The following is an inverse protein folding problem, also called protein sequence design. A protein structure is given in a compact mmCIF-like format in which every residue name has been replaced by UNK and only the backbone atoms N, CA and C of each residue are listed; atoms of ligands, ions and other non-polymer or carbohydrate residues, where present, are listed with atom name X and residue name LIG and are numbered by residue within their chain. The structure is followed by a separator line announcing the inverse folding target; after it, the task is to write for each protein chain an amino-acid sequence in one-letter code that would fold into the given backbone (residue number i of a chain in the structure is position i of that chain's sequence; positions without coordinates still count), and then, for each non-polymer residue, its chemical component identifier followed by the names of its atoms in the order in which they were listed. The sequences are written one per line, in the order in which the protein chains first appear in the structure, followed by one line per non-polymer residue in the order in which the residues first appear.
data_IF_944070293226
#
_entry.id   IF_944070293226
#
_cell.length_a   1.000
_cell.length_b   1.000
_cell.length_c   1.000
_cell.angle_alpha   90.00
_cell.angle_beta   90.00
_cell.angle_gamma   90.00
#
_symmetry.space_group_name_H-M   'P 1'
#
loop_
_entity.id
_entity.type
_entity.pdbx_description
1 polymer ?
#
# COMPACT_ATOMS: atom_id res chain seq x y z
N UNK A 1 5.71 1.37 -15.99
CA UNK A 1 6.57 1.00 -14.19
C UNK A 1 6.10 -0.43 -14.33
N UNK A 2 5.45 -1.08 -15.03
CA UNK A 2 5.10 -2.82 -15.35
C UNK A 2 6.00 -3.49 -16.28
N UNK A 3 6.56 -2.63 -17.42
CA UNK A 3 7.35 -2.86 -17.90
C UNK A 3 9.34 -2.96 -17.09
N UNK A 4 9.30 -2.32 -16.39
CA UNK A 4 10.84 -1.86 -15.84
C UNK A 4 10.56 -2.76 -14.67
N UNK A 5 9.19 -3.17 -14.28
CA UNK A 5 9.20 -4.30 -13.53
C UNK A 5 9.51 -6.07 -13.80
N UNK A 6 8.83 -6.17 -15.02
CA UNK A 6 9.24 -7.29 -15.83
C UNK A 6 10.61 -7.45 -16.30
N UNK A 7 10.94 -6.22 -17.22
CA UNK A 7 12.48 -6.43 -17.78
C UNK A 7 13.38 -7.19 -16.49
N UNK A 8 13.09 -6.92 -15.48
CA UNK A 8 14.29 -7.44 -14.12
C UNK A 8 13.98 -8.34 -13.24
N UNK A 9 12.41 -8.88 -13.35
CA UNK A 9 12.09 -9.54 -12.33
C UNK A 9 11.68 -9.18 -10.88
N UNK A 10 11.23 -7.54 -10.79
CA UNK A 10 11.61 -7.00 -9.83
C UNK A 10 9.92 -6.35 -9.36
N UNK A 11 9.34 -6.93 -7.94
CA UNK A 11 7.82 -6.56 -8.18
C UNK A 11 7.92 -4.62 -7.52
N UNK A 12 7.26 -4.26 -8.30
CA UNK A 12 6.83 -2.28 -7.75
C UNK A 12 5.66 -2.09 -7.24
N UNK A 13 5.68 -1.05 -6.28
CA UNK A 13 4.81 -0.96 -5.65
C UNK A 13 4.05 0.49 -5.31
N UNK A 14 3.38 1.16 -5.34
CA UNK A 14 3.26 2.55 -5.02
C UNK A 14 4.20 3.11 -3.73
N UNK A 15 4.55 4.21 -3.60
CA UNK A 15 4.64 4.42 -2.55
C UNK A 15 3.00 4.74 -1.33
N UNK A 16 3.90 4.51 0.19
CA UNK A 16 2.90 5.25 0.99
C UNK A 16 1.78 5.97 1.15
N UNK A 17 3.08 7.06 0.63
CA UNK A 17 2.02 8.06 0.35
C UNK A 17 1.11 8.52 -1.11
N UNK A 18 1.46 8.05 -1.97
CA UNK A 18 0.72 7.52 -3.16
C UNK A 18 -0.87 6.89 -2.60
N UNK A 19 -0.39 5.79 -1.78
CA UNK A 19 -1.63 4.54 -1.70
C UNK A 19 -2.20 5.64 -0.40
N UNK A 20 -1.90 6.12 0.42
CA UNK A 20 -3.08 7.22 1.46
C UNK A 20 -3.65 8.05 0.20
N UNK A 21 -3.44 8.78 -0.82
CA UNK A 21 -3.54 9.60 -1.63
C UNK A 21 -4.67 9.21 -2.18
N UNK A 22 -4.37 8.07 -3.28
CA UNK A 22 -5.37 8.07 -3.97
C UNK A 22 -7.01 7.15 -2.93
N UNK A 23 -6.39 6.56 -1.89
CA UNK A 23 -7.06 6.34 -1.21
C UNK A 23 -8.45 7.25 -0.32
N UNK A 24 -7.90 8.91 -1.10
CA UNK A 24 -8.70 9.98 -0.08
C UNK A 24 -8.22 10.32 1.22
N UNK A 25 -7.51 9.50 1.82
CA UNK A 25 -7.06 9.47 3.39
C UNK A 25 -5.94 11.02 3.34
N UNK A 26 -5.24 11.27 2.18
CA UNK A 26 -4.59 12.54 1.98
C UNK A 26 -4.36 13.25 0.72
N UNK A 27 -4.25 14.52 0.52
CA UNK A 27 -4.33 15.42 -0.52
C UNK A 27 -2.96 15.81 -1.00
N UNK A 28 -1.87 15.28 -0.23
CA UNK A 28 -0.58 15.62 -0.37
C UNK A 28 0.18 14.59 -1.13
N UNK A 29 0.16 15.80 -2.39
CA UNK A 29 0.75 15.05 -3.78
C UNK A 29 1.85 15.34 -3.23
N UNK A 30 2.96 14.18 -4.17
CA UNK A 30 4.46 14.06 -3.88
C UNK A 30 5.36 14.83 -5.37
N UNK A 31 5.73 15.58 -5.24
CA UNK A 31 6.71 16.22 -6.43
C UNK A 31 7.56 15.23 -7.01
N UNK A 32 8.57 14.12 -6.38
CA UNK A 32 9.22 13.50 -7.36
C UNK A 32 8.35 11.58 -6.80
N UNK A 33 7.43 11.43 -8.29
CA UNK A 33 7.23 10.47 -7.98
C UNK A 33 7.88 9.06 -7.13
N UNK A 34 7.59 8.88 -6.37
CA UNK A 34 8.42 7.40 -5.37
C UNK A 34 7.33 6.15 -4.84
N UNK A 35 8.19 5.39 -6.01
CA UNK A 35 7.72 3.50 -5.85
C UNK A 35 8.57 2.99 -4.95
N UNK A 36 7.66 1.80 -4.28
CA UNK A 36 8.92 1.09 -3.49
C UNK A 36 9.27 -0.67 -4.31
N UNK A 37 10.02 -1.25 -4.29
CA UNK A 37 10.89 -1.87 -5.11
C UNK A 37 11.13 -3.31 -4.32
N UNK A 38 11.38 -4.47 -4.92
CA UNK A 38 11.99 -5.67 -4.23
C UNK A 38 13.19 -5.54 -4.68
N UNK A 39 13.77 -5.03 -5.15
CA UNK A 39 15.94 -4.75 -5.74
C UNK A 39 16.12 -3.75 -4.95
N UNK A 40 17.39 -3.06 -5.42
CA UNK A 40 18.07 -2.20 -5.14
C UNK A 40 17.29 -1.07 -4.45
N UNK A 41 17.70 0.14 -3.82
CA UNK A 41 16.89 1.29 -3.84
C UNK A 41 17.78 2.28 -5.34
N UNK A 42 17.10 2.70 -5.79
CA UNK A 42 18.30 3.94 -7.03
C UNK A 42 16.75 4.62 -7.36
N UNK A 43 17.40 5.66 -8.05
CA UNK A 43 16.50 6.54 -9.45
C UNK A 43 17.08 5.83 -10.44
N UNK A 44 15.66 6.02 -11.04
CA UNK A 44 15.24 5.99 -12.54
C UNK A 44 15.30 7.01 -13.41
N UNK A 45 15.77 7.29 -14.52
CA UNK A 45 15.17 8.18 -15.65
C UNK A 45 14.26 7.53 -16.49
N UNK A 46 13.12 7.94 -16.66
CA UNK A 46 12.40 7.90 -17.58
C UNK A 46 12.03 9.02 -18.90
N UNK A 47 13.03 9.12 -19.72
CA UNK A 47 12.63 10.61 -20.36
C UNK A 47 12.83 11.62 -19.63
N UNK A 48 12.26 12.75 -19.85
CA UNK A 48 12.47 13.77 -18.87
C UNK A 48 12.14 13.54 -17.26
N UNK A 49 11.68 12.45 -17.17
CA UNK A 49 10.98 12.53 -15.38
C UNK A 49 11.78 11.66 -14.34
N UNK A 50 12.21 11.82 -13.31
CA UNK A 50 13.19 11.11 -12.48
C UNK A 50 12.01 10.61 -11.61
N UNK A 51 11.91 9.01 -11.28
CA UNK A 51 11.65 8.59 -10.22
C UNK A 51 12.17 7.74 -9.24
N UNK A 52 11.89 7.80 -8.33
CA UNK A 52 12.96 7.03 -7.49
C UNK A 52 12.26 5.74 -7.11
N UNK A 53 12.91 4.75 -6.50
CA UNK A 53 12.80 3.77 -6.57
C UNK A 53 13.08 3.03 -5.06
N UNK A 54 12.61 2.91 -4.25
CA UNK A 54 13.19 2.72 -2.69
C UNK A 54 12.84 1.47 -2.35
N UNK A 55 13.89 0.54 -1.92
CA UNK A 55 13.84 -0.89 -1.70
C UNK A 55 12.90 -1.23 -0.28
N UNK A 56 12.08 -2.34 -0.76
CA UNK A 56 10.72 -2.47 0.37
C UNK A 56 10.77 -4.01 0.99
N UNK A 57 10.66 -4.23 2.35
CA UNK A 57 10.57 -5.71 2.49
C UNK A 57 9.27 -6.29 1.44
N UNK A 58 9.41 -7.84 1.55
CA UNK A 58 8.38 -8.39 0.38
C UNK A 58 7.14 -8.38 1.62
N UNK A 59 7.28 -8.31 2.59
CA UNK A 59 5.83 -7.82 3.53
C UNK A 59 5.14 -6.78 2.93
N UNK A 60 5.36 -5.74 2.22
CA UNK A 60 5.09 -4.53 1.98
C UNK A 60 4.74 -4.34 0.96
N UNK A 61 5.64 -4.87 -0.20
CA UNK A 61 5.34 -5.68 -1.49
C UNK A 61 4.39 -7.17 -2.04
N UNK A 62 3.94 -7.64 -1.05
CA UNK A 62 2.49 -8.51 -1.39
C UNK A 62 1.44 -7.80 -2.00
N UNK A 63 1.05 -8.62 -2.79
CA UNK A 63 -0.35 -8.11 -4.01
C UNK A 63 -0.05 -6.78 -4.32
N UNK A 64 1.29 -6.90 -4.86
CA UNK A 64 1.45 -5.61 -5.54
C UNK A 64 0.99 -5.42 -6.69
N UNK A 65 0.52 -3.95 -7.39
CA UNK A 65 -0.81 -3.39 -8.54
C UNK A 65 -1.67 -4.22 -8.41
N UNK A 66 -2.52 -4.52 -7.28
CA UNK A 66 -3.65 -4.80 -6.89
C UNK A 66 -4.28 -3.97 -5.69
N UNK A 67 -5.43 -3.57 -5.77
CA UNK A 67 -6.32 -2.89 -4.54
C UNK A 67 -5.73 -3.44 -3.16
N UNK A 68 -5.39 -4.52 -3.22
CA UNK A 68 -5.19 -5.41 -1.52
C UNK A 68 -3.68 -4.69 -1.43
N UNK A 69 -2.83 -4.70 -2.29
CA UNK A 69 -1.43 -4.31 -1.94
C UNK A 69 -1.61 -2.54 -1.80
N UNK A 70 -2.02 -2.12 -2.56
CA UNK A 70 -2.57 -1.07 -1.83
C UNK A 70 -3.04 -0.54 -0.70
N UNK A 71 -3.97 -1.21 -0.28
CA UNK A 71 -4.40 -1.04 1.35
C UNK A 71 -3.61 -1.21 1.93
N UNK A 72 -2.63 -2.52 1.73
CA UNK A 72 -1.45 -3.15 2.72
C UNK A 72 -0.57 -2.06 2.76
N UNK A 73 -0.12 -1.02 1.78
CA UNK A 73 1.02 -0.31 1.67
C UNK A 73 0.56 1.19 2.51
N UNK A 74 -0.95 1.49 2.08
CA UNK A 74 -1.33 2.49 3.25
C UNK A 74 -1.55 2.35 4.79
N UNK A 75 -1.89 1.37 5.15
CA UNK A 75 -1.58 0.65 6.88
C UNK A 75 -0.41 0.50 6.84
N UNK A 76 0.57 -0.04 6.53
CA UNK A 76 2.00 -0.32 6.77
C UNK A 76 3.06 1.42 6.71
N UNK A 77 2.30 2.52 5.85
CA UNK A 77 2.61 3.55 5.66
C UNK A 77 2.43 4.66 6.81
N UNK A 78 0.93 4.74 7.28
CA UNK A 78 0.41 5.05 8.16
C UNK A 78 1.30 5.07 9.81
N UNK A 79 0.97 3.66 9.84
CA UNK A 79 1.59 3.25 10.81
C UNK A 79 0.67 2.99 12.43
N UNK A 80 0.90 2.32 13.49
CA UNK A 80 -0.09 2.05 14.54
C UNK A 80 -0.68 3.54 14.92
N UNK A 81 -0.10 4.70 15.12
CA UNK A 81 -0.40 6.01 15.23
C UNK A 81 -1.18 6.57 14.54
N UNK A 82 -1.11 6.53 13.27
CA UNK A 82 -1.94 6.69 11.63
C UNK A 82 -2.86 6.20 11.25
N UNK A 83 -3.79 5.36 12.16
CA UNK A 83 -4.44 4.75 11.69
C UNK A 83 -5.70 4.48 12.82
N UNK A 84 -6.19 4.80 12.39
CA UNK A 84 -7.86 5.48 13.39
C UNK A 84 -9.07 4.64 12.82
N UNK A 85 -9.94 4.09 13.32
CA UNK A 85 -11.26 3.50 13.19
C UNK A 85 -11.34 3.91 11.82
N UNK A 86 -11.35 5.48 11.38
CA UNK A 86 -12.34 6.22 9.97
C UNK A 86 -11.61 5.82 9.16
N UNK A 87 -10.10 5.77 9.27
CA UNK A 87 -9.10 5.48 8.47
C UNK A 87 -9.71 3.78 8.01
N UNK A 88 -9.53 3.22 8.95
CA UNK A 88 -9.97 1.66 8.77
C UNK A 88 -10.73 1.49 7.70
N UNK A 89 -11.89 2.27 7.89
CA UNK A 89 -13.07 1.72 7.72
C UNK A 89 -13.16 2.74 5.89
N UNK A 90 -12.55 3.54 5.95
CA UNK A 90 -12.12 4.47 4.54
C UNK A 90 -11.65 3.05 3.25
N UNK A 91 -10.41 2.67 3.85
CA UNK A 91 -9.56 1.23 3.27
C UNK A 91 -10.51 0.48 3.14
N UNK A 92 -11.03 -0.30 4.33
CA UNK A 92 -11.81 -1.44 3.54
C UNK A 92 -13.63 -1.22 2.98
N UNK A 93 -13.81 -0.28 2.97
CA UNK A 93 -14.63 0.72 1.97
C UNK A 93 -14.46 0.45 0.35
N UNK A 94 -13.16 0.68 0.71
CA UNK A 94 -12.40 0.85 -0.78
C UNK A 94 -12.51 -0.52 -1.33
N UNK A 95 -12.61 -1.83 -0.84
CA UNK A 95 -12.41 -2.94 -1.01
C UNK A 95 -13.48 -3.77 -1.12
N UNK A 96 -13.79 -4.84 -1.96
CA UNK A 96 -14.71 -5.77 -1.48
C UNK A 96 -14.73 -6.67 -0.20
N UNK A 97 -16.07 -7.77 -0.31
CA UNK A 97 -15.89 -8.64 1.03
C UNK A 97 -13.98 -9.90 0.87
N UNK A 98 -14.98 -10.39 -0.34
CA UNK A 98 -13.50 -10.84 -1.25
C UNK A 98 -12.03 -10.45 -0.86
N UNK A 99 -11.81 -9.26 -1.25
CA UNK A 99 -10.46 -8.88 -1.26
C UNK A 99 -10.07 -7.92 0.13
N UNK A 100 -11.30 -7.81 0.97
CA UNK A 100 -10.43 -7.96 2.24
C UNK A 100 -10.43 -9.26 2.92
N UNK A 101 -10.74 -10.54 2.57
CA UNK A 101 -10.54 -11.92 2.97
C UNK A 101 -9.22 -11.83 2.36
N UNK A 102 -8.75 -11.55 1.55
CA UNK A 102 -7.44 -11.91 0.77
C UNK A 102 -6.35 -11.13 1.96
N UNK A 103 -6.85 -9.86 2.33
CA UNK A 103 -6.09 -8.77 2.82
C UNK A 103 -5.43 -9.33 4.03
N UNK A 104 -6.54 -10.04 5.05
CA UNK A 104 -6.41 -10.63 6.40
C UNK A 104 -5.31 -11.94 6.29
N UNK A 105 -5.67 -12.73 4.85
CA UNK A 105 -4.52 -13.46 4.41
C UNK A 105 -3.08 -12.80 4.66
N UNK A 106 -3.13 -11.86 4.15
CA UNK A 106 -1.39 -11.55 4.09
C UNK A 106 -0.67 -11.15 5.43
N UNK A 107 0.29 -11.34 5.15
CA UNK A 107 1.16 -10.97 6.23
C UNK A 107 1.47 -9.72 6.59
N UNK A 108 0.85 -9.27 7.89
CA UNK A 108 1.13 -8.13 8.04
C UNK A 108 0.76 -8.11 10.42
N UNK A 109 1.78 -6.70 10.49
CA UNK A 109 2.01 -6.44 11.85
C UNK A 109 0.59 -7.18 12.72
N UNK A 110 0.35 -7.54 14.42
CA UNK A 110 -0.35 -7.90 14.93
C UNK A 110 -1.00 -6.36 15.27
N UNK A 111 -0.80 -5.08 15.40
CA UNK A 111 -1.90 -3.95 15.32
C UNK A 111 -2.58 -3.69 14.44
N UNK A 112 -1.91 -4.16 13.09
CA UNK A 112 -2.75 -3.77 11.98
C UNK A 112 -4.15 -4.99 11.19
N UNK A 113 -3.80 -6.32 12.10
CA UNK A 113 -4.73 -7.35 12.06
C UNK A 113 -5.59 -7.31 13.22
N UNK A 114 -5.24 -6.34 14.30
CA UNK A 114 -6.18 -5.79 15.78
C UNK A 114 -7.26 -5.09 14.98
N UNK A 115 -6.55 -4.01 13.76
CA UNK A 115 -7.57 -2.79 13.86
C UNK A 115 -8.42 -3.30 12.38
N UNK A 116 -8.06 -3.88 11.65
CA UNK A 116 -8.92 -4.46 10.72
C UNK A 116 -10.11 -5.64 11.35
N UNK A 117 -9.83 -5.98 12.16
CA UNK A 117 -10.57 -7.08 13.37
C UNK A 117 -11.99 -6.32 13.81
N UNK A 118 -11.68 -5.17 14.30
CA UNK A 118 -12.41 -4.37 15.36
C UNK A 118 -13.49 -3.66 14.43
N UNK A 119 -12.57 -2.95 13.40
CA UNK A 119 -13.37 -2.56 12.27
C UNK A 119 -15.01 -3.70 11.54
N UNK A 120 -14.22 -4.85 11.76
CA UNK A 120 -15.29 -5.79 10.94
C UNK A 120 -16.07 -6.32 12.36
N UNK A 121 -16.26 -5.84 13.44
CA UNK A 121 -16.66 -6.30 14.51
C UNK A 121 -17.80 -5.03 14.60
N UNK A 122 -17.62 -3.80 13.99
CA UNK A 122 -18.57 -2.42 14.27
C UNK A 122 -19.56 -2.46 12.94
N UNK A 123 -19.27 -2.42 11.59
CA UNK A 123 -20.12 -2.95 10.75
C UNK A 123 -21.68 -3.32 10.91
N UNK A 124 -21.50 -4.72 12.02
CA UNK A 124 -22.64 -5.01 12.09
C UNK A 124 -23.99 -4.59 13.40
N UNK A 125 -23.18 -3.26 13.89
CA UNK A 125 -23.76 -2.95 15.21
C UNK A 125 -24.94 -1.87 14.51
#
# INVERSE_FOLDING_TARGET
METIARARGETIQIHGAEAVRRLGLSTQMQVLPTYYTSGATREIRIGNAVVRLRHASRQRLQQAGTRIGTALTAFLYLGKNGVDEQVVRKITNSLSDEELNKLMQCKMPKWMRSALADCAGNARK
#
